data_IF_958847734888
#
_entry.id   IF_958847734888
#
_cell.length_a   1.000
_cell.length_b   1.000
_cell.length_c   1.000
_cell.angle_alpha   90.00
_cell.angle_beta   90.00
_cell.angle_gamma   90.00
#
_symmetry.space_group_name_H-M   'P 1'
#
loop_
_entity.id
_entity.type
_entity.pdbx_description
1 polymer ?
#
# COMPACT_ATOMS: atom_id res chain seq x y z
N UNK A 1 -27.15 19.98 -49.92
CA UNK A 1 -26.39 18.73 -49.33
C UNK A 1 -26.97 18.82 -47.47
N UNK A 2 -27.82 17.83 -47.88
CA UNK A 2 -28.37 17.60 -46.42
C UNK A 2 -26.91 16.79 -45.15
N UNK A 3 -26.67 17.27 -44.14
CA UNK A 3 -26.33 17.23 -43.03
C UNK A 3 -26.73 16.70 -42.26
N UNK A 4 -27.48 15.06 -41.84
CA UNK A 4 -28.05 14.41 -40.62
C UNK A 4 -27.19 14.57 -39.32
N UNK A 5 -27.58 15.07 -38.31
CA UNK A 5 -27.04 14.98 -37.42
C UNK A 5 -27.30 13.99 -36.38
N UNK A 6 -26.85 13.17 -36.31
CA UNK A 6 -27.17 11.81 -35.15
C UNK A 6 -27.71 12.84 -33.81
N UNK A 7 -28.77 12.71 -33.27
CA UNK A 7 -28.60 12.78 -31.75
C UNK A 7 -28.83 11.31 -31.23
N UNK A 8 -27.49 11.04 -30.17
CA UNK A 8 -27.66 10.06 -29.45
C UNK A 8 -28.67 10.68 -28.46
N UNK A 9 -29.96 9.98 -28.20
CA UNK A 9 -30.59 9.70 -26.95
C UNK A 9 -29.76 9.02 -26.09
N UNK A 10 -29.35 9.65 -25.38
CA UNK A 10 -29.21 9.35 -23.51
C UNK A 10 -30.89 8.90 -23.29
N UNK A 11 -31.12 7.61 -23.40
CA UNK A 11 -31.87 7.52 -22.25
C UNK A 11 -31.40 7.59 -20.91
N UNK A 12 -31.89 8.90 -20.04
CA UNK A 12 -31.75 9.36 -18.61
C UNK A 12 -32.37 8.04 -17.72
N UNK A 13 -31.95 7.19 -17.37
CA UNK A 13 -32.23 6.14 -16.73
C UNK A 13 -32.08 7.23 -15.28
N UNK A 14 -33.31 7.67 -14.68
CA UNK A 14 -33.66 8.32 -13.55
C UNK A 14 -33.44 7.38 -12.56
N UNK A 15 -32.33 7.36 -12.14
CA UNK A 15 -32.33 7.18 -10.38
C UNK A 15 -32.67 7.75 -10.08
N UNK A 16 -33.97 7.55 -9.34
CA UNK A 16 -34.11 8.79 -7.93
C UNK A 16 -33.29 8.40 -7.19
N UNK A 17 -31.89 9.06 -6.72
CA UNK A 17 -30.86 9.29 -5.81
C UNK A 17 -31.83 8.80 -4.75
N UNK A 18 -31.88 8.10 -3.46
CA UNK A 18 -32.87 7.89 -2.55
C UNK A 18 -32.40 9.30 -1.63
N UNK A 19 -33.29 10.35 -1.25
CA UNK A 19 -32.87 10.99 -0.72
C UNK A 19 -32.01 10.62 0.98
N UNK A 20 -30.70 11.15 1.12
CA UNK A 20 -29.98 10.56 1.94
C UNK A 20 -31.01 10.58 3.37
N UNK A 21 -31.66 9.65 3.99
CA UNK A 21 -32.41 9.48 5.25
C UNK A 21 -31.56 10.40 6.77
N UNK A 22 -32.10 11.32 6.76
CA UNK A 22 -31.80 11.89 7.45
C UNK A 22 -32.41 11.40 9.41
N UNK A 23 -30.98 10.59 9.80
CA UNK A 23 -31.29 10.60 11.04
C UNK A 23 -31.09 11.49 12.29
N UNK A 24 -31.92 11.59 13.05
CA UNK A 24 -32.12 12.67 14.74
C UNK A 24 -31.83 11.85 15.30
N UNK A 25 -30.42 12.00 16.30
CA UNK A 25 -29.88 11.61 17.11
C UNK A 25 -29.90 12.69 18.40
N UNK A 26 -30.88 12.94 18.91
CA UNK A 26 -31.22 14.15 20.24
C UNK A 26 -30.79 13.36 21.85
N UNK A 27 -31.25 12.07 21.88
CA UNK A 27 -31.13 11.70 23.15
C UNK A 27 -30.10 10.90 23.58
N UNK A 28 -29.43 11.67 24.21
CA UNK A 28 -28.02 10.86 25.26
C UNK A 28 -28.23 9.83 25.31
N UNK A 29 -27.49 9.00 25.36
CA UNK A 29 -27.32 7.52 25.94
C UNK A 29 -25.81 6.90 26.54
N UNK A 30 -26.03 6.24 27.64
CA UNK A 30 -24.75 5.73 28.63
C UNK A 30 -23.87 4.98 27.55
N UNK A 31 -22.83 5.29 27.23
CA UNK A 31 -21.89 4.43 26.56
C UNK A 31 -21.78 2.66 26.62
N UNK A 32 -22.39 1.83 25.63
CA UNK A 32 -22.27 0.57 25.77
C UNK A 32 -21.04 0.27 26.46
N UNK A 33 -20.78 -0.74 27.07
CA UNK A 33 -19.32 -1.48 27.42
C UNK A 33 -18.87 -1.84 26.57
N UNK A 34 -19.11 -2.37 25.07
CA UNK A 34 -18.13 -2.58 24.21
C UNK A 34 -17.40 -1.35 23.81
N UNK A 35 -17.96 -0.39 23.39
CA UNK A 35 -17.21 0.93 23.11
C UNK A 35 -16.50 1.87 24.30
N UNK A 36 -16.44 1.55 25.36
CA UNK A 36 -15.53 2.26 26.26
C UNK A 36 -14.19 0.92 25.87
N UNK A 37 -14.47 -0.62 26.53
CA UNK A 37 -13.30 -1.46 25.55
C UNK A 37 -12.91 -1.25 24.50
N UNK A 38 -13.20 -0.71 23.69
CA UNK A 38 -13.10 -0.27 21.84
C UNK A 38 -11.42 0.79 22.41
N UNK A 39 -12.05 1.48 22.99
CA UNK A 39 -11.75 3.35 23.55
C UNK A 39 -10.49 2.42 24.66
N UNK A 40 -10.85 1.73 25.09
CA UNK A 40 -9.36 1.32 25.91
C UNK A 40 -8.36 0.45 25.36
N UNK A 41 -8.97 -0.28 24.48
CA UNK A 41 -7.80 -1.01 23.13
C UNK A 41 -7.12 -0.56 22.13
N UNK A 42 -7.41 0.77 21.85
CA UNK A 42 -7.03 1.92 21.16
C UNK A 42 -5.91 2.74 21.63
N UNK A 43 -5.99 2.75 23.04
CA UNK A 43 -5.46 3.51 24.07
C UNK A 43 -4.10 2.63 24.28
N UNK A 44 -4.18 1.41 24.50
CA UNK A 44 -3.06 0.04 24.39
C UNK A 44 -2.65 0.54 22.98
N UNK A 45 -3.17 0.59 22.05
CA UNK A 45 -2.47 -0.29 20.83
C UNK A 45 -1.56 0.95 20.57
N UNK A 46 -1.96 2.31 20.75
CA UNK A 46 -1.18 3.81 20.64
C UNK A 46 0.11 4.02 21.02
N UNK A 47 -0.04 3.12 23.05
CA UNK A 47 1.24 2.93 23.76
C UNK A 47 2.38 1.75 23.00
N UNK A 48 2.08 0.76 23.01
CA UNK A 48 2.43 -0.03 21.76
C UNK A 48 2.94 0.07 20.41
N UNK A 49 2.63 0.98 19.81
CA UNK A 49 2.67 1.57 18.47
C UNK A 49 4.20 2.51 18.90
N UNK A 50 4.07 3.44 19.66
CA UNK A 50 4.85 4.27 20.58
C UNK A 50 6.45 3.58 20.88
N UNK A 51 6.45 2.34 21.42
CA UNK A 51 7.57 1.72 21.74
C UNK A 51 7.76 0.52 20.56
N UNK A 52 7.53 0.26 19.79
CA UNK A 52 7.29 -0.12 18.61
C UNK A 52 7.99 0.72 17.69
N UNK A 53 7.67 1.68 17.65
CA UNK A 53 8.46 2.75 16.45
C UNK A 53 10.04 3.30 17.36
N UNK A 54 10.28 3.76 18.66
CA UNK A 54 11.26 4.08 19.38
C UNK A 54 12.47 3.00 19.16
N UNK A 55 11.75 1.72 19.28
CA UNK A 55 12.59 0.28 19.17
C UNK A 55 13.28 0.26 17.78
N UNK A 56 12.29 0.00 16.58
CA UNK A 56 13.04 -0.48 15.32
C UNK A 56 13.03 1.22 14.29
N UNK A 57 12.98 2.46 14.80
CA UNK A 57 12.98 3.38 14.03
C UNK A 57 14.04 4.43 14.33
N UNK A 58 14.96 5.20 13.55
CA UNK A 58 15.20 6.35 14.20
C UNK A 58 14.37 7.47 13.60
N UNK A 59 15.38 8.88 14.26
CA UNK A 59 14.40 10.39 14.31
C UNK A 59 14.60 10.50 12.71
N UNK A 60 14.97 10.19 11.81
CA UNK A 60 14.69 10.45 10.33
C UNK A 60 13.75 9.85 9.46
N UNK A 61 13.43 8.96 10.66
CA UNK A 61 12.34 7.79 10.06
C UNK A 61 12.58 6.68 9.42
N UNK A 62 14.04 6.49 8.75
CA UNK A 62 14.84 5.36 8.78
C UNK A 62 14.99 4.52 9.30
N UNK A 63 14.80 2.90 9.31
CA UNK A 63 14.86 1.72 10.12
C UNK A 63 16.17 1.63 10.78
N UNK A 64 16.10 1.15 12.02
CA UNK A 64 17.57 0.96 13.21
C UNK A 64 17.71 -0.78 12.47
N UNK A 65 17.93 -0.42 11.10
CA UNK A 65 18.68 -2.07 10.49
C UNK A 65 20.17 -1.88 9.89
N UNK A 66 20.62 -2.60 9.03
CA UNK A 66 21.63 -3.16 8.47
C UNK A 66 22.26 -1.98 7.79
N UNK A 67 23.93 -1.75 7.79
CA UNK A 67 23.56 -0.66 6.94
C UNK A 67 23.79 -0.68 5.23
N UNK A 68 23.62 -1.66 4.60
CA UNK A 68 23.57 -2.60 3.46
C UNK A 68 22.19 -3.51 3.14
N UNK A 69 22.06 -3.39 2.17
CA UNK A 69 20.52 -4.85 2.05
C UNK A 69 21.42 -5.87 1.85
N UNK A 70 21.73 -6.88 2.41
CA UNK A 70 22.40 -8.26 2.60
C UNK A 70 21.28 -9.25 2.10
N UNK A 71 20.10 -9.26 1.46
CA UNK A 71 18.92 -10.21 1.09
C UNK A 71 19.44 -10.49 -0.62
N UNK A 72 18.73 -11.50 -1.10
CA UNK A 72 18.97 -11.39 -2.49
C UNK A 72 18.20 -10.43 -2.98
N UNK A 73 16.92 -11.50 -3.85
CA UNK A 73 16.04 -11.02 -4.52
C UNK A 73 15.45 -9.55 -3.63
N UNK A 74 15.22 -8.66 -4.18
CA UNK A 74 14.55 -7.26 -4.78
C UNK A 74 13.35 -6.46 -3.26
N UNK A 75 13.14 -7.36 -1.98
CA UNK A 75 12.08 -7.19 -1.45
C UNK A 75 12.19 -5.97 -0.61
N UNK A 76 11.00 -5.22 -0.85
CA UNK A 76 10.71 -3.81 -0.15
C UNK A 76 9.86 -3.83 0.88
N UNK A 77 8.79 -4.83 0.88
CA UNK A 77 7.32 -5.08 1.13
C UNK A 77 7.56 -4.95 3.13
N UNK A 78 8.54 -6.30 3.41
CA UNK A 78 8.71 -6.13 4.78
C UNK A 78 8.51 -5.15 5.66
N UNK A 79 9.55 -4.02 5.19
CA UNK A 79 10.13 -2.59 5.63
C UNK A 79 8.47 -2.05 5.46
N UNK A 80 8.15 -1.59 4.78
CA UNK A 80 6.83 -0.45 5.17
C UNK A 80 5.18 -1.72 5.42
N UNK A 81 5.03 -2.85 5.23
CA UNK A 81 4.23 -3.82 6.05
C UNK A 81 4.39 -3.42 7.68
N UNK A 82 5.64 -3.88 8.25
CA UNK A 82 5.74 -3.22 9.61
C UNK A 82 4.73 -2.48 10.61
N UNK A 83 4.93 -1.21 9.32
CA UNK A 83 3.79 -0.31 10.06
C UNK A 83 2.82 0.07 9.32
N UNK A 84 2.05 -0.65 8.40
CA UNK A 84 0.46 -0.57 7.78
C UNK A 84 -0.49 0.08 8.82
N UNK A 85 -0.49 -0.80 9.78
CA UNK A 85 -1.93 -0.67 11.21
C UNK A 85 -1.70 0.75 11.10
N UNK A 86 -0.52 1.99 11.50
CA UNK A 86 -0.74 3.06 11.99
C UNK A 86 -1.67 4.16 11.78
N UNK A 87 -1.72 4.40 10.55
CA UNK A 87 -2.49 5.27 9.61
C UNK A 87 -4.14 4.30 9.95
N UNK A 88 -3.95 3.24 9.87
CA UNK A 88 -5.82 2.65 9.89
C UNK A 88 -6.21 2.68 11.32
N UNK A 89 -5.14 2.77 12.81
CA UNK A 89 -5.73 3.05 13.93
C UNK A 89 -6.04 4.45 13.99
N UNK A 90 -5.36 5.47 13.71
CA UNK A 90 -5.45 6.68 13.50
C UNK A 90 -7.05 6.54 13.30
N UNK A 91 -7.32 6.23 11.46
CA UNK A 91 -8.47 6.30 10.76
C UNK A 91 -9.81 5.88 11.93
N UNK A 92 -9.32 4.42 12.76
CA UNK A 92 -10.35 3.91 13.69
C UNK A 92 -11.11 4.83 15.08
N UNK A 93 -9.68 6.02 14.55
CA UNK A 93 -10.05 6.89 16.07
C UNK A 93 -8.70 6.95 17.45
N UNK A 94 -7.84 6.40 17.15
CA UNK A 94 -6.34 6.79 17.50
C UNK A 94 -6.02 8.22 17.58
N UNK A 95 -4.95 8.83 18.37
CA UNK A 95 -4.37 10.12 17.71
C UNK A 95 -3.87 10.17 16.45
N UNK A 96 -3.92 11.64 16.10
CA UNK A 96 -3.27 11.97 14.93
C UNK A 96 -1.70 11.53 14.39
N UNK A 97 -1.19 11.77 15.63
CA UNK A 97 0.30 11.31 15.67
C UNK A 97 0.56 9.83 15.00
N UNK A 98 -0.53 9.20 14.67
CA UNK A 98 -0.01 7.80 14.09
C UNK A 98 0.41 7.93 12.79
N UNK A 99 -0.87 8.64 12.43
CA UNK A 99 -0.36 8.79 10.83
C UNK A 99 0.75 9.62 10.61
N UNK A 100 0.61 10.81 11.06
CA UNK A 100 1.76 11.58 10.79
C UNK A 100 3.33 10.53 10.83
N UNK A 101 3.23 9.87 11.93
CA UNK A 101 4.15 8.89 11.84
C UNK A 101 4.69 8.42 11.31
N UNK A 102 3.59 7.44 10.86
CA UNK A 102 3.51 6.50 9.79
C UNK A 102 3.95 6.92 8.40
N UNK A 103 3.66 8.27 7.53
CA UNK A 103 3.94 8.74 7.13
C UNK A 103 5.73 9.22 7.00
N UNK A 104 5.79 9.90 8.19
CA UNK A 104 7.24 10.21 8.29
C UNK A 104 7.85 8.93 8.20
N UNK A 105 7.60 7.97 8.87
CA UNK A 105 8.31 6.28 8.51
C UNK A 105 8.58 6.01 6.93
N UNK A 106 6.91 5.71 6.29
CA UNK A 106 7.35 5.19 5.03
C UNK A 106 7.83 6.33 3.98
N UNK A 107 8.30 7.73 4.37
CA UNK A 107 9.18 8.47 3.73
C UNK A 107 10.60 8.07 3.78
N UNK A 108 10.52 7.92 5.10
CA UNK A 108 12.29 7.31 5.47
C UNK A 108 12.91 5.68 4.77
N UNK A 109 11.70 4.94 5.08
CA UNK A 109 11.86 3.31 4.36
C UNK A 109 11.86 3.69 2.58
N UNK A 110 11.44 4.59 2.01
CA UNK A 110 11.12 4.74 0.82
C UNK A 110 13.03 5.17 0.67
N UNK A 111 13.51 6.34 1.50
CA UNK A 111 14.76 6.75 0.57
C UNK A 111 15.89 5.92 1.45
N UNK A 112 15.27 5.30 2.27
CA UNK A 112 16.61 3.75 2.84
C UNK A 112 16.71 3.38 2.02
N UNK A 113 15.43 2.12 1.22
CA UNK A 113 15.14 1.57 0.19
C UNK A 113 15.73 2.03 -1.30
N UNK A 114 15.48 3.14 -1.61
CA UNK A 114 16.32 3.74 -2.43
C UNK A 114 17.60 3.92 -2.57
N UNK A 115 18.33 4.11 -1.31
CA UNK A 115 19.91 3.83 -1.42
C UNK A 115 20.24 2.65 -1.63
N UNK A 116 19.57 1.47 -0.84
CA UNK A 116 19.94 -0.03 -1.34
C UNK A 116 19.98 -0.08 -2.69
N UNK A 117 18.92 0.28 -3.57
CA UNK A 117 18.74 0.24 -4.95
C UNK A 117 17.39 -1.01 -5.25
N UNK A 118 16.87 -1.64 -3.51
CA UNK A 118 15.00 -2.33 -4.12
C UNK A 118 14.48 -0.95 -4.94
N UNK A 119 13.76 0.28 -3.89
CA UNK A 119 13.35 1.35 -4.66
C UNK A 119 13.68 2.42 -5.46
N UNK A 120 12.51 1.92 -6.88
CA UNK A 120 12.95 3.17 -7.79
C UNK A 120 12.00 4.09 -8.22
N UNK A 121 12.37 5.64 -8.21
CA UNK A 121 10.76 6.49 -8.42
C UNK A 121 9.99 6.00 -7.52
N UNK A 122 10.18 5.54 -6.07
CA UNK A 122 9.11 5.53 -5.08
C UNK A 122 8.37 4.32 -4.76
N UNK A 123 8.73 3.44 -5.98
CA UNK A 123 8.31 2.30 -6.07
C UNK A 123 9.46 1.01 -5.73
N UNK A 124 8.79 -0.27 -5.81
CA UNK A 124 9.54 -1.59 -5.92
C UNK A 124 10.34 -1.49 -7.64
N UNK A 125 11.36 -1.38 -7.57
CA UNK A 125 12.45 -1.61 -9.16
C UNK A 125 11.46 -2.76 -9.73
N UNK A 126 12.07 -4.19 -9.29
CA UNK A 126 11.20 -5.06 -9.58
C UNK A 126 10.94 -6.37 -8.87
N UNK A 127 9.96 -6.44 -8.18
CA UNK A 127 8.91 -7.92 -7.68
C UNK A 127 7.94 -8.40 -8.13
N UNK A 128 7.55 -9.44 -7.82
CA UNK A 128 6.17 -9.77 -7.73
C UNK A 128 4.76 -9.22 -7.02
N UNK A 129 3.89 -9.43 -7.89
CA UNK A 129 2.88 -8.88 -7.60
C UNK A 129 2.03 -8.87 -6.45
N UNK A 130 1.82 -10.08 -5.61
CA UNK A 130 1.40 -9.88 -4.10
C UNK A 130 2.29 -8.81 -3.32
N UNK A 131 3.08 -9.45 -3.26
CA UNK A 131 5.00 -8.03 -2.22
C UNK A 131 4.42 -6.73 -3.07
N UNK A 132 4.26 -6.48 -3.93
CA UNK A 132 3.98 -5.29 -4.48
C UNK A 132 2.57 -4.95 -3.71
N UNK A 133 1.97 -5.50 -3.32
CA UNK A 133 0.19 -5.29 -3.01
C UNK A 133 0.91 -4.77 -1.18
N UNK A 134 1.45 -6.17 -0.65
CA UNK A 134 1.62 -5.66 0.80
C UNK A 134 2.40 -4.67 1.37
N UNK A 135 3.60 -4.22 0.54
CA UNK A 135 4.24 -2.67 0.62
C UNK A 135 3.68 -1.88 0.23
N UNK A 136 2.69 -1.62 -0.30
CA UNK A 136 1.93 -0.48 -0.78
C UNK A 136 0.55 -0.29 0.01
N UNK A 137 0.37 -1.51 0.64
CA UNK A 137 -0.96 -1.40 1.19
C UNK A 137 -1.52 -0.13 2.20
N UNK A 138 -0.60 0.63 2.58
CA UNK A 138 -0.54 2.07 3.75
C UNK A 138 -0.89 2.88 2.65
N UNK A 139 -1.40 2.82 1.80
CA UNK A 139 -2.04 3.54 0.93
C UNK A 139 -3.46 3.69 1.09
N UNK A 140 -3.88 2.88 0.96
CA UNK A 140 -5.55 2.46 1.71
C UNK A 140 -5.52 3.59 2.76
N UNK A 141 -5.16 3.60 3.76
CA UNK A 141 -5.48 3.77 5.39
C UNK A 141 -5.13 5.35 5.37
N UNK A 142 -4.08 5.85 4.10
CA UNK A 142 -3.18 7.16 3.98
C UNK A 142 -4.55 8.07 3.20
N UNK A 143 -5.43 7.02 2.39
CA UNK A 143 -6.32 8.14 1.76
C UNK A 143 -7.44 8.38 2.74
N UNK A 144 -7.66 7.47 3.31
CA UNK A 144 -8.84 6.97 4.42
C UNK A 144 -8.76 8.33 5.52
N UNK A 145 -7.49 8.73 5.98
CA UNK A 145 -7.05 9.28 6.86
C UNK A 145 -6.74 10.68 6.60
N UNK A 146 -6.17 11.00 5.29
CA UNK A 146 -6.60 12.18 4.16
C UNK A 146 -6.53 12.38 3.39
N UNK A 147 -7.73 12.02 2.50
CA UNK A 147 -8.19 12.93 1.08
C UNK A 147 -7.45 13.15 0.22
N UNK A 148 -6.92 14.42 0.70
CA UNK A 148 -6.66 15.83 0.55
C UNK A 148 -5.02 15.96 0.47
N UNK A 149 -4.05 14.37 0.80
CA UNK A 149 -2.78 14.85 0.65
C UNK A 149 -2.14 14.55 -0.73
N UNK A 150 -1.95 16.16 -1.43
CA UNK A 150 -1.18 16.59 -2.97
C UNK A 150 -0.56 15.30 -3.03
N UNK A 151 0.41 15.15 -1.83
CA UNK A 151 1.80 14.02 -2.52
C UNK A 151 1.66 12.62 -2.59
N UNK A 152 0.45 12.27 -1.45
CA UNK A 152 0.52 11.43 -1.88
C UNK A 152 -0.85 10.28 -3.08
N UNK A 153 -1.95 11.78 -2.85
CA UNK A 153 -2.38 11.62 -4.56
C UNK A 153 -1.69 11.22 -5.72
N UNK A 154 -0.50 12.40 -5.74
CA UNK A 154 0.44 12.15 -7.05
C UNK A 154 0.82 11.39 -6.72
N UNK A 155 1.67 10.49 -5.87
CA UNK A 155 2.15 9.16 -5.78
C UNK A 155 1.30 8.03 -6.13
N UNK A 156 0.10 8.17 -5.83
CA UNK A 156 -1.33 6.96 -6.11
C UNK A 156 -1.56 7.15 -7.82
N UNK A 157 -1.54 8.34 -8.43
CA UNK A 157 -1.62 8.63 -9.78
C UNK A 157 -0.19 8.11 -10.32
N UNK A 158 0.90 8.02 -10.49
CA UNK A 158 2.20 7.64 -10.65
C UNK A 158 2.45 6.02 -10.72
N UNK A 159 1.62 5.22 -9.88
CA UNK A 159 2.02 4.36 -9.07
C UNK A 159 0.94 3.67 -9.97
N UNK A 160 -0.40 4.11 -10.09
CA UNK A 160 -1.47 3.61 -11.17
C UNK A 160 -0.83 3.73 -12.88
N UNK A 161 -0.13 4.32 -12.87
CA UNK A 161 0.32 5.41 -14.07
C UNK A 161 1.59 3.30 -14.60
N UNK A 162 2.28 3.23 -13.72
CA UNK A 162 2.72 2.06 -13.94
C UNK A 162 2.38 0.49 -14.46
N UNK A 163 1.36 0.92 -14.28
CA UNK A 163 0.44 -0.72 -14.96
C UNK A 163 -0.69 -0.25 -15.44
N UNK A 164 -1.03 1.00 -15.74
CA UNK A 164 -2.07 1.20 -16.67
C UNK A 164 -1.91 1.60 -18.34
N UNK A 165 -0.06 1.19 -18.43
CA UNK A 165 0.59 1.62 -19.59
C UNK A 165 0.59 3.44 -20.10
N UNK A 166 0.55 3.94 -18.72
CA UNK A 166 0.57 5.75 -19.02
C UNK A 166 2.12 5.97 -19.11
N UNK A 167 2.83 4.66 -18.19
CA UNK A 167 4.25 5.28 -17.63
C UNK A 167 5.37 4.41 -18.91
N UNK A 168 5.73 5.48 -19.87
CA UNK A 168 6.67 4.67 -20.62
C UNK A 168 7.86 4.33 -20.26
N UNK A 169 8.65 4.48 -18.80
CA UNK A 169 9.90 4.22 -18.13
C UNK A 169 9.66 2.85 -17.08
N UNK A 170 8.08 2.22 -17.03
CA UNK A 170 7.74 1.19 -16.75
C UNK A 170 7.17 0.45 -17.52
N UNK A 171 7.11 0.15 -18.45
CA UNK A 171 6.50 -0.64 -19.64
C UNK A 171 5.79 -2.36 -18.69
N UNK A 172 5.38 -2.13 -18.10
CA UNK A 172 4.93 -3.74 -17.22
C UNK A 172 3.39 -4.03 -18.36
N UNK A 173 2.04 -3.06 -18.48
CA UNK A 173 1.37 -3.43 -19.07
C UNK A 173 1.51 -3.98 -20.74
N UNK A 174 0.82 -4.44 -21.22
CA UNK A 174 0.64 -4.54 -22.73
C UNK A 174 -0.22 -3.96 -23.14
N UNK A 175 -0.98 -3.18 -23.94
CA UNK A 175 -2.43 -2.54 -24.25
C UNK A 175 -3.34 -3.25 -24.93
N UNK A 176 -2.54 -3.79 -25.54
CA UNK A 176 -3.07 -4.40 -26.95
C UNK A 176 -3.19 -6.05 -26.36
N UNK A 177 -2.36 -6.60 -25.80
CA UNK A 177 -2.72 -8.22 -25.07
C UNK A 177 -3.36 -8.39 -24.19
N UNK A 178 -3.84 -7.26 -23.54
CA UNK A 178 -3.71 -6.54 -21.95
C UNK A 178 -3.69 -7.88 -20.67
N UNK A 179 -2.27 -7.43 -20.71
CA UNK A 179 -1.46 -8.39 -20.09
C UNK A 179 -0.23 -7.87 -19.44
N UNK A 180 -0.24 -8.15 -18.25
CA UNK A 180 1.24 -7.40 -17.74
C UNK A 180 2.27 -8.62 -17.99
N UNK A 181 3.35 -7.95 -18.47
CA UNK A 181 4.53 -8.57 -19.47
C UNK A 181 5.43 -9.69 -19.02
N UNK A 182 5.59 -9.56 -17.48
CA UNK A 182 6.38 -10.41 -16.64
C UNK A 182 5.32 -10.66 -15.06
N UNK A 183 5.85 -11.64 -14.48
CA UNK A 183 5.91 -12.58 -13.38
C UNK A 183 6.39 -11.22 -12.47
N UNK A 184 7.46 -10.73 -12.27
CA UNK A 184 8.04 -9.51 -11.77
C UNK A 184 8.02 -8.04 -12.33
N UNK A 185 7.68 -7.02 -11.90
CA UNK A 185 7.00 -5.92 -12.32
C UNK A 185 7.75 -4.67 -11.14
N UNK A 186 7.34 -3.83 -11.82
CA UNK A 186 7.99 -2.58 -11.04
C UNK A 186 7.97 -1.04 -11.63
N UNK A 187 9.10 -0.32 -11.15
CA UNK A 187 9.33 1.12 -11.69
C UNK A 187 10.30 0.79 -12.55
N UNK A 188 10.74 0.03 -12.74
CA UNK A 188 11.90 -0.41 -13.71
C UNK A 188 11.13 -1.25 -15.02
N UNK A 189 9.98 -1.49 -14.90
CA UNK A 189 9.75 -2.52 -16.03
C UNK A 189 9.40 -3.75 -15.62
N UNK A 190 8.95 -4.61 -17.14
CA UNK A 190 9.25 -5.98 -16.33
C UNK A 190 10.64 -6.69 -16.80
N UNK A 191 10.71 -7.43 -15.50
CA UNK A 191 11.84 -8.36 -15.70
C UNK A 191 11.95 -9.85 -16.92
N UNK A 192 12.26 -9.67 -17.99
CA UNK A 192 12.12 -10.81 -19.00
C UNK A 192 12.94 -12.11 -18.95
N UNK A 193 13.93 -11.62 -18.11
CA UNK A 193 15.18 -13.04 -18.55
C UNK A 193 15.36 -12.70 -16.82
N UNK A 194 15.93 -13.92 -16.39
CA UNK A 194 15.94 -14.55 -14.71
C UNK A 194 17.91 -14.97 -14.79
N UNK A 195 18.08 -14.57 -13.67
CA UNK A 195 19.10 -15.31 -13.32
C UNK A 195 19.04 -16.20 -11.51
N UNK A 196 19.99 -17.00 -11.16
CA UNK A 196 20.13 -17.62 -10.13
C UNK A 196 19.99 -17.05 -8.40
N UNK A 197 20.11 -15.76 -8.73
CA UNK A 197 20.47 -14.60 -7.60
C UNK A 197 18.61 -14.11 -7.65
N UNK A 198 17.66 -13.83 -8.70
CA UNK A 198 16.14 -13.84 -8.62
C UNK A 198 15.82 -15.04 -8.33
N UNK A 199 16.09 -15.91 -7.70
CA UNK A 199 15.31 -17.26 -7.02
C UNK A 199 15.94 -17.58 -5.62
N UNK A 200 16.91 -17.13 -5.45
CA UNK A 200 17.86 -17.12 -4.02
C UNK A 200 16.64 -16.39 -2.89
N UNK A 201 16.11 -17.58 -1.74
CA UNK A 201 15.28 -16.74 -1.38
C UNK A 201 16.13 -16.03 -0.12
N UNK A 202 15.73 -15.09 0.63
CA UNK A 202 16.60 -14.19 1.60
C UNK A 202 16.41 -15.30 2.47
N UNK A 203 15.83 -16.49 3.06
CA UNK A 203 15.49 -16.76 4.05
C UNK A 203 15.63 -18.19 3.69
N UNK A 204 16.72 -18.75 4.50
CA UNK A 204 17.20 -20.22 4.57
C UNK A 204 16.50 -20.88 5.51
N UNK A 205 15.76 -20.14 6.62
CA UNK A 205 14.63 -20.79 7.37
C UNK A 205 13.40 -21.08 7.00
N UNK A 206 13.05 -20.63 5.91
CA UNK A 206 11.59 -21.33 5.08
C UNK A 206 11.93 -22.64 4.64
N UNK A 207 13.52 -22.90 4.53
CA UNK A 207 13.15 -24.77 4.12
C UNK A 207 13.37 -25.25 5.14
N UNK A 208 12.98 -24.88 5.99
CA UNK A 208 12.04 -25.80 7.20
C UNK A 208 10.65 -25.53 7.49
N UNK A 209 9.89 -25.31 6.67
CA UNK A 209 8.37 -25.35 6.22
C UNK A 209 8.02 -26.34 6.04
N UNK A 210 7.59 -27.12 6.45
CA UNK A 210 6.85 -28.28 5.75
C UNK A 210 6.15 -27.96 4.61
N UNK A 211 5.68 -28.55 3.27
CA UNK A 211 4.75 -28.25 2.10
C UNK A 211 3.44 -27.87 2.66
N UNK A 212 2.63 -26.55 2.40
CA UNK A 212 1.61 -26.45 2.99
C UNK A 212 0.54 -27.62 3.10
N UNK A 213 1.01 -28.46 2.19
CA UNK A 213 -0.03 -29.99 1.51
C UNK A 213 1.42 -30.72 1.55
N UNK A 214 1.24 -31.79 2.45
CA UNK A 214 1.83 -33.37 2.70
C UNK A 214 1.54 -34.30 1.68
N UNK A 215 0.33 -33.87 0.82
CA UNK A 215 -0.07 -35.05 -0.50
C UNK A 215 0.01 -34.28 -1.72
N UNK A 216 0.91 -33.93 -2.12
CA UNK A 216 1.45 -33.45 -3.37
C UNK A 216 2.51 -34.79 -3.76
N UNK A 217 2.13 -35.47 -4.77
CA UNK A 217 3.26 -36.67 -4.92
C UNK A 217 4.45 -35.90 -5.42
#
# INVERSE_FOLDING_TARGET
MLVRLFAFSFLAANALLAQPATLHIDTPRPAPDWALLERQLLDQLERAAEVFVDTYVQPDGTLRWQERYQGGMNSSDDAYEGFRSLSLLYALGGSKELDSTHRHIWNGITKQFTRYGQVYREFDSNWDWMHHGEGYVSFYPFGLADPHDDLFRDRSIRFAAIYTGEDPESPNYDPKLRLIRAVMTGSRGPIMEWNKRDWTPTNANLAYYHLPYDDIP
#
